data_IF_381876789937
#
_entry.id   IF_381876789937
#
_cell.length_a   1.000
_cell.length_b   1.000
_cell.length_c   1.000
_cell.angle_alpha   90.00
_cell.angle_beta   90.00
_cell.angle_gamma   90.00
#
_symmetry.space_group_name_H-M   'P 1'
#
loop_
_entity.id
_entity.type
_entity.pdbx_description
1 polymer ?
#
# COMPACT_ATOMS: atom_id res chain seq x y z
N UNK A 1 -15.51 12.56 -4.93
CA UNK A 1 -16.26 12.28 -5.61
C UNK A 1 -16.11 10.33 -5.09
N UNK A 2 -17.37 9.77 -5.24
CA UNK A 2 -17.27 8.28 -5.16
C UNK A 2 -17.28 7.69 -6.28
N UNK A 3 -16.29 7.15 -7.03
CA UNK A 3 -15.91 6.43 -7.33
C UNK A 3 -16.94 5.07 -7.87
N UNK A 4 -17.98 5.24 -9.02
CA UNK A 4 -18.93 4.30 -8.93
C UNK A 4 -18.37 3.22 -9.79
N UNK A 5 -17.50 2.22 -9.21
CA UNK A 5 -17.33 0.91 -9.47
C UNK A 5 -18.71 0.36 -9.70
N UNK A 6 -18.83 -0.08 -11.39
CA UNK A 6 -19.63 -0.93 -11.64
C UNK A 6 -19.24 -2.05 -11.11
N UNK A 7 -20.41 -2.85 -10.43
CA UNK A 7 -19.66 -3.70 -9.97
C UNK A 7 -19.56 -4.68 -11.14
N UNK A 8 -17.99 -5.64 -10.05
CA UNK A 8 -17.86 -6.34 -11.49
C UNK A 8 -18.34 -7.59 -11.80
N UNK A 9 -19.06 -7.59 -12.92
CA UNK A 9 -19.74 -9.11 -13.44
C UNK A 9 -19.30 -10.05 -13.64
N UNK A 10 -18.39 -10.34 -14.25
CA UNK A 10 -17.53 -11.37 -14.46
C UNK A 10 -16.22 -11.78 -13.20
N UNK A 11 -15.95 -12.68 -13.28
CA UNK A 11 -14.37 -12.94 -12.55
C UNK A 11 -13.42 -12.43 -13.32
N UNK A 12 -13.09 -12.35 -14.60
CA UNK A 12 -12.28 -10.99 -15.47
C UNK A 12 -12.14 -9.85 -14.93
N UNK A 13 -13.38 -9.41 -15.00
CA UNK A 13 -13.42 -7.70 -14.35
C UNK A 13 -13.25 -7.51 -13.17
N UNK A 14 -13.65 -8.52 -11.96
CA UNK A 14 -13.11 -8.76 -10.70
C UNK A 14 -11.42 -8.40 -10.65
N UNK A 15 -10.75 -9.38 -11.37
CA UNK A 15 -9.49 -9.52 -11.41
C UNK A 15 -8.86 -7.88 -11.79
N UNK A 16 -9.42 -7.50 -13.09
CA UNK A 16 -9.23 -6.11 -13.54
C UNK A 16 -9.31 -5.37 -12.90
N UNK A 17 -10.18 -4.94 -11.65
CA UNK A 17 -10.65 -4.12 -10.81
C UNK A 17 -9.60 -4.15 -9.57
N UNK A 18 -9.27 -5.56 -8.93
CA UNK A 18 -8.04 -5.94 -7.91
C UNK A 18 -6.83 -5.47 -8.43
N UNK A 19 -6.71 -5.71 -9.48
CA UNK A 19 -5.20 -5.15 -10.16
C UNK A 19 -4.92 -4.06 -10.24
N UNK A 20 -5.91 -3.17 -10.75
CA UNK A 20 -6.21 -1.79 -10.53
C UNK A 20 -5.60 -0.72 -9.30
N UNK A 21 -6.65 -1.16 -8.32
CA UNK A 21 -6.85 -0.79 -6.64
C UNK A 21 -5.29 -1.05 -6.16
N UNK A 22 -4.76 -2.33 -6.53
CA UNK A 22 -3.45 -2.96 -6.38
C UNK A 22 -1.96 -1.74 -6.67
N UNK A 23 -2.32 -1.79 -8.29
CA UNK A 23 -1.08 -0.46 -8.88
C UNK A 23 -1.79 1.03 -8.41
N UNK A 24 -3.15 1.53 -7.96
CA UNK A 24 -3.12 2.75 -7.44
C UNK A 24 -2.93 3.14 -6.03
N UNK A 25 -2.98 1.73 -5.36
CA UNK A 25 -2.37 1.70 -3.53
C UNK A 25 -1.14 1.61 -3.57
N UNK A 26 -0.39 0.66 -4.26
CA UNK A 26 1.30 0.66 -3.89
C UNK A 26 2.18 1.34 -4.46
N UNK A 27 1.67 2.39 -5.32
CA UNK A 27 2.49 3.86 -5.84
C UNK A 27 2.59 4.79 -4.71
N UNK A 28 1.11 5.27 -4.27
CA UNK A 28 1.40 6.37 -3.03
C UNK A 28 1.75 5.64 -2.13
N UNK A 29 1.62 4.39 -1.14
CA UNK A 29 2.43 3.82 -0.38
C UNK A 29 3.64 4.00 -0.49
N UNK A 30 4.48 3.54 -1.39
CA UNK A 30 5.85 3.43 -1.82
C UNK A 30 6.37 4.65 -1.67
N UNK A 31 5.58 5.74 -2.08
CA UNK A 31 6.24 7.16 -1.70
C UNK A 31 5.62 8.03 -0.72
N UNK A 32 4.97 7.04 0.36
CA UNK A 32 4.79 7.78 2.09
C UNK A 32 5.81 6.94 2.39
N UNK A 33 6.03 5.67 1.98
CA UNK A 33 7.32 5.20 2.55
C UNK A 33 8.73 5.54 2.21
N UNK A 34 8.79 6.21 1.77
CA UNK A 34 10.19 7.02 0.98
C UNK A 34 10.60 7.97 1.90
N UNK A 35 9.19 8.89 1.81
CA UNK A 35 9.26 10.46 2.12
C UNK A 35 9.67 10.12 3.85
N UNK A 36 8.52 8.47 4.88
CA UNK A 36 8.67 8.76 6.04
C UNK A 36 10.28 7.99 6.48
N UNK A 37 10.74 7.63 5.82
CA UNK A 37 11.96 6.81 5.62
C UNK A 37 13.06 8.24 5.35
N UNK A 38 13.19 9.09 5.07
CA UNK A 38 13.91 10.81 4.65
C UNK A 38 13.38 11.29 6.06
N UNK A 39 12.02 11.03 6.35
CA UNK A 39 12.31 12.52 7.64
C UNK A 39 12.80 11.64 8.70
N UNK A 40 12.66 9.94 9.02
CA UNK A 40 13.75 9.36 10.22
C UNK A 40 15.39 9.90 10.00
N UNK A 41 15.84 9.62 8.56
CA UNK A 41 16.64 10.01 8.33
C UNK A 41 17.57 11.66 8.81
N UNK A 42 16.31 12.68 7.99
CA UNK A 42 16.48 14.05 8.57
C UNK A 42 16.32 14.30 10.21
N UNK A 43 15.27 13.55 11.16
CA UNK A 43 15.14 13.79 12.13
C UNK A 43 16.71 13.29 12.98
N UNK A 44 17.53 12.34 12.44
CA UNK A 44 18.30 12.07 13.22
C UNK A 44 19.89 12.79 12.94
N UNK A 45 19.81 13.28 11.79
CA UNK A 45 20.78 14.20 11.17
C UNK A 45 20.48 15.92 11.91
N UNK A 46 19.29 16.40 12.13
CA UNK A 46 19.65 17.64 12.43
C UNK A 46 19.29 17.63 14.23
N UNK A 47 19.25 16.42 14.53
CA UNK A 47 18.43 16.24 16.08
C UNK A 47 17.28 16.74 16.19
N UNK A 48 16.18 16.45 15.79
CA UNK A 48 14.97 16.95 15.95
C UNK A 48 14.22 15.89 16.47
N UNK A 49 13.43 16.81 17.42
CA UNK A 49 12.55 16.18 18.68
C UNK A 49 12.64 14.63 18.43
N UNK A 50 11.90 13.64 19.83
CA UNK A 50 11.87 12.27 19.80
C UNK A 50 10.35 12.27 19.40
N UNK A 51 9.43 13.43 20.21
CA UNK A 51 7.86 12.91 18.92
C UNK A 51 8.32 12.72 17.45
N UNK A 52 8.83 13.68 16.98
CA UNK A 52 9.03 14.21 15.45
C UNK A 52 9.52 12.70 14.88
N UNK A 53 10.74 12.09 15.63
CA UNK A 53 11.22 10.77 14.97
C UNK A 53 10.27 9.55 15.16
N UNK A 54 9.16 9.86 16.48
CA UNK A 54 8.75 8.65 16.62
C UNK A 54 7.41 9.09 15.93
N UNK A 55 6.84 9.82 14.96
CA UNK A 55 6.00 9.98 14.26
C UNK A 55 6.36 9.85 12.54
N UNK A 56 7.72 10.11 12.48
CA UNK A 56 8.35 9.11 11.09
C UNK A 56 8.71 7.95 10.63
N UNK A 57 8.55 7.35 12.40
CA UNK A 57 8.75 5.84 12.08
C UNK A 57 7.42 5.48 12.13
N UNK A 58 6.32 5.83 13.00
CA UNK A 58 4.75 5.37 12.75
C UNK A 58 4.65 5.19 11.26
N UNK A 59 4.74 6.36 10.74
CA UNK A 59 4.14 6.59 9.51
C UNK A 59 4.87 5.47 8.63
N UNK A 60 6.27 5.58 8.62
CA UNK A 60 6.92 4.33 7.88
C UNK A 60 6.28 2.61 8.30
N UNK A 61 6.16 2.58 9.36
CA UNK A 61 5.73 1.10 9.70
C UNK A 61 4.17 1.05 9.23
N UNK A 62 3.60 1.82 9.22
CA UNK A 62 2.35 1.50 8.83
C UNK A 62 2.36 1.71 7.43
N UNK A 63 2.69 2.41 6.49
CA UNK A 63 2.94 2.20 5.02
C UNK A 63 3.79 0.64 4.57
N UNK A 64 4.89 0.24 5.37
CA UNK A 64 5.05 -0.31 5.25
C UNK A 64 3.74 -1.98 5.26
N UNK A 65 3.13 -1.93 6.26
CA UNK A 65 2.51 -2.82 6.23
C UNK A 65 1.17 -3.23 6.28
N UNK A 66 0.78 -1.63 5.28
CA UNK A 66 0.13 -1.83 4.26
C UNK A 66 0.17 -2.62 3.07
N UNK A 67 1.61 -1.68 2.37
CA UNK A 67 1.74 -2.63 1.22
C UNK A 67 2.42 -4.23 1.37
N UNK A 68 2.50 -4.51 2.35
CA UNK A 68 2.44 -6.17 2.91
C UNK A 68 0.96 -6.45 2.79
N UNK A 69 -0.02 -5.93 3.32
CA UNK A 69 -1.43 -6.28 3.23
C UNK A 69 -1.76 -6.81 1.88
N UNK A 70 -1.78 -5.59 1.23
CA UNK A 70 -1.64 -5.73 -0.46
C UNK A 70 -1.01 -6.74 -0.86
N UNK A 71 -0.09 -6.41 -1.06
CA UNK A 71 0.91 -7.66 -1.66
C UNK A 71 0.24 -9.37 -1.06
N UNK A 72 0.13 -9.78 0.33
CA UNK A 72 -1.00 -10.81 0.11
C UNK A 72 -2.14 -10.87 -0.42
N UNK A 73 -3.05 -9.68 -0.18
CA UNK A 73 -4.22 -9.67 -1.11
C UNK A 73 -4.05 -10.40 -2.72
N UNK A 74 -2.75 -9.70 -3.42
CA UNK A 74 -2.99 -9.63 -4.68
C UNK A 74 -2.28 -11.25 -4.80
N UNK A 75 -1.62 -12.07 -3.69
CA UNK A 75 -0.67 -13.23 -3.84
C UNK A 75 -2.01 -14.44 -3.67
N UNK A 76 -3.45 -13.81 -2.93
CA UNK A 76 -4.76 -14.62 -2.61
C UNK A 76 -5.42 -14.66 -3.99
N UNK A 77 -5.70 -13.51 -4.29
CA UNK A 77 -6.04 -13.71 -6.05
C UNK A 77 -5.80 -14.56 -6.79
N UNK A 78 -4.10 -14.43 -7.29
CA UNK A 78 -3.60 -15.16 -7.75
C UNK A 78 -3.73 -16.78 -7.60
N UNK A 79 -3.72 -16.99 -6.41
CA UNK A 79 -4.05 -18.44 -5.98
C UNK A 79 -5.90 -19.02 -6.41
N UNK A 80 -6.54 -18.58 -6.37
CA UNK A 80 -8.07 -18.40 -6.70
C UNK A 80 -8.46 -18.42 -8.25
N UNK A 81 -7.44 -18.07 -9.18
CA UNK A 81 -6.76 -18.24 -10.23
C UNK A 81 -7.10 -19.48 -10.59
N UNK A 82 -5.82 -20.04 -9.99
CA UNK A 82 -4.95 -21.11 -10.12
C UNK A 82 -6.08 -22.84 -9.92
N UNK A 83 -6.75 -22.16 -8.65
CA UNK A 83 -8.27 -23.38 -8.38
C UNK A 83 -9.31 -23.13 -9.31
N UNK A 84 -9.18 -22.63 -10.18
CA UNK A 84 -10.52 -22.63 -10.96
C UNK A 84 -10.72 -23.07 -12.47
N UNK A 85 -8.96 -23.53 -12.85
CA UNK A 85 -8.74 -23.87 -13.95
C UNK A 85 -8.76 -25.85 -13.90
#
# INVERSE_FOLDING_TARGET
MTTDFDEPETKEELHEVISSVYHELNNPLSIIAGNAQFLVELSQEEELDEQFLSSAQDIQEASQQMSGSLQRLTRLKERLKKEAQ
#
